data_IF_459140857328
#
_entry.id   IF_459140857328
#
_cell.length_a   1.000
_cell.length_b   1.000
_cell.length_c   1.000
_cell.angle_alpha   90.00
_cell.angle_beta   90.00
_cell.angle_gamma   90.00
#
_symmetry.space_group_name_H-M   'P 1'
#
loop_
_entity.id
_entity.type
_entity.pdbx_description
1 polymer ?
#
# COMPACT_ATOMS: atom_id res chain seq x y z
N UNK A 1 46.67 46.33 0.78
CA UNK A 1 45.71 45.35 1.25
C UNK A 1 44.34 44.90 0.20
N UNK A 2 45.21 44.21 -0.88
CA UNK A 2 43.92 44.09 -1.78
C UNK A 2 42.12 43.61 -0.88
N UNK A 3 41.36 44.24 -1.42
CA UNK A 3 40.50 43.61 -0.31
C UNK A 3 39.68 42.48 -1.78
N UNK A 4 39.19 41.28 -1.57
CA UNK A 4 39.20 40.59 -2.41
C UNK A 4 37.75 40.98 -2.65
N UNK A 5 36.80 40.85 -3.73
CA UNK A 5 35.21 41.47 -3.81
C UNK A 5 34.91 40.19 -3.82
N UNK A 6 34.16 39.83 -2.48
CA UNK A 6 33.03 38.60 -2.37
C UNK A 6 32.04 38.95 -3.15
N UNK A 7 32.16 37.66 -4.12
CA UNK A 7 30.78 37.57 -4.96
C UNK A 7 29.58 37.25 -4.44
N UNK A 8 28.60 37.93 -4.28
CA UNK A 8 27.57 37.74 -3.63
C UNK A 8 25.91 36.97 -4.57
N UNK A 9 25.97 36.26 -4.06
CA UNK A 9 24.56 35.55 -4.59
C UNK A 9 23.54 36.53 -5.32
N UNK A 10 23.02 36.55 -6.82
CA UNK A 10 22.29 37.69 -7.01
C UNK A 10 20.66 36.91 -7.02
N UNK A 11 19.86 37.41 -6.77
CA UNK A 11 18.48 37.28 -6.44
C UNK A 11 17.83 36.50 -7.70
N UNK A 12 18.33 36.87 -8.60
CA UNK A 12 17.57 36.87 -9.88
C UNK A 12 18.42 34.84 -10.10
N UNK A 13 19.35 34.77 -9.92
CA UNK A 13 19.90 33.35 -10.05
C UNK A 13 19.01 32.42 -9.09
N UNK A 14 18.73 33.04 -7.74
CA UNK A 14 17.80 32.06 -6.82
C UNK A 14 16.07 31.83 -7.58
N UNK A 15 15.71 32.76 -8.29
CA UNK A 15 14.07 33.03 -8.93
C UNK A 15 14.28 31.99 -10.20
N UNK A 16 15.62 32.45 -10.90
CA UNK A 16 15.36 31.03 -11.92
C UNK A 16 16.11 29.59 -11.28
N UNK A 17 16.59 29.34 -10.45
CA UNK A 17 16.35 27.84 -9.79
C UNK A 17 15.09 27.44 -9.64
N UNK A 18 14.29 28.38 -8.45
CA UNK A 18 13.04 27.83 -8.76
C UNK A 18 12.07 27.52 -9.18
N UNK A 19 12.04 28.69 -10.23
CA UNK A 19 11.34 28.58 -11.35
C UNK A 19 11.76 26.69 -11.97
N UNK A 20 12.83 26.65 -12.12
CA UNK A 20 13.31 25.33 -12.55
C UNK A 20 12.59 23.99 -11.97
N UNK A 21 12.76 24.16 -10.70
CA UNK A 21 12.44 23.10 -9.73
C UNK A 21 10.57 23.38 -9.83
N UNK A 22 10.21 24.14 -9.99
CA UNK A 22 8.77 24.11 -9.84
C UNK A 22 8.09 23.39 -11.04
N UNK A 23 8.91 23.80 -12.23
CA UNK A 23 8.90 23.03 -13.52
C UNK A 23 8.79 21.74 -13.24
N UNK A 24 10.36 21.15 -12.79
CA UNK A 24 10.54 19.39 -12.70
C UNK A 24 9.58 18.77 -11.62
N UNK A 25 9.24 19.87 -10.49
CA UNK A 25 7.67 19.00 -9.62
C UNK A 25 6.71 19.00 -9.98
N UNK A 26 6.01 20.32 -10.73
CA UNK A 26 4.80 19.97 -11.56
C UNK A 26 5.12 18.24 -12.11
N UNK A 27 5.86 17.90 -12.86
CA UNK A 27 5.90 16.82 -13.60
C UNK A 27 5.82 15.60 -12.80
N UNK A 28 6.93 15.86 -11.77
CA UNK A 28 7.44 14.53 -11.35
C UNK A 28 6.45 14.56 -10.15
N UNK A 29 5.77 14.95 -9.22
CA UNK A 29 4.53 14.65 -8.47
C UNK A 29 3.68 13.42 -8.20
N UNK A 30 2.86 13.97 -10.15
CA UNK A 30 1.55 13.16 -10.60
C UNK A 30 1.94 11.74 -10.56
N UNK A 31 3.40 11.77 -11.20
CA UNK A 31 3.79 10.57 -11.42
C UNK A 31 4.29 9.92 -10.35
N UNK A 32 4.67 10.16 -9.29
CA UNK A 32 5.33 9.70 -7.85
C UNK A 32 4.05 9.51 -7.26
N UNK A 33 2.90 9.94 -7.16
CA UNK A 33 1.97 9.49 -6.63
C UNK A 33 1.50 7.78 -7.12
N UNK A 34 0.89 7.94 -8.39
CA UNK A 34 0.98 7.13 -9.01
C UNK A 34 1.81 5.51 -8.52
N UNK A 35 2.82 6.14 -8.88
CA UNK A 35 3.95 4.50 -8.72
C UNK A 35 3.71 4.19 -7.17
N UNK A 36 3.62 5.28 -6.05
CA UNK A 36 3.28 5.14 -4.47
C UNK A 36 2.00 4.14 -4.85
N UNK A 37 0.75 4.92 -4.73
CA UNK A 37 -0.33 3.87 -5.34
C UNK A 37 -0.16 2.68 -5.85
N UNK A 38 0.38 2.52 -6.80
CA UNK A 38 1.02 0.84 -7.31
C UNK A 38 1.72 -0.07 -6.19
N UNK A 39 2.66 0.96 -5.79
CA UNK A 39 3.84 0.19 -4.95
C UNK A 39 2.91 -0.56 -3.20
N UNK A 40 1.84 0.00 -3.52
CA UNK A 40 1.07 -0.18 -2.24
C UNK A 40 0.03 -1.12 -2.71
N UNK A 41 -0.63 -1.09 -3.59
CA UNK A 41 -1.38 -1.86 -4.13
C UNK A 41 -0.60 -3.68 -4.53
N UNK A 42 0.75 -3.59 -4.54
CA UNK A 42 1.34 -4.50 -5.45
C UNK A 42 1.56 -5.54 -3.82
N UNK A 43 1.89 -4.55 -2.63
CA UNK A 43 2.09 -4.98 -1.34
C UNK A 43 1.03 -5.69 -0.76
N UNK A 44 0.33 -5.08 -0.53
CA UNK A 44 -1.76 -5.37 -0.27
C UNK A 44 -2.16 -6.65 -1.16
N UNK A 45 -1.82 -6.65 -2.30
CA UNK A 45 -2.11 -7.99 -2.77
C UNK A 45 -1.13 -9.14 -2.24
N UNK A 46 -0.27 -8.67 -2.47
CA UNK A 46 0.72 -9.92 -2.07
C UNK A 46 0.46 -10.55 -0.19
N UNK A 47 -0.27 -9.62 0.09
CA UNK A 47 -0.38 -9.84 1.78
C UNK A 47 -1.50 -10.31 1.53
N UNK A 48 -2.50 -10.02 0.73
CA UNK A 48 -3.86 -10.48 0.74
C UNK A 48 -3.99 -12.55 0.39
N UNK A 49 -2.79 -12.94 -0.14
CA UNK A 49 -2.29 -14.02 -0.84
C UNK A 49 -1.80 -14.77 0.08
N UNK A 50 -0.98 -14.33 0.77
CA UNK A 50 -0.25 -14.68 2.06
C UNK A 50 -1.22 -15.34 2.76
N UNK A 51 -2.28 -14.33 3.76
CA UNK A 51 -3.18 -14.79 4.29
C UNK A 51 -4.24 -15.41 3.99
N UNK A 52 -4.43 -15.83 2.24
CA UNK A 52 -5.54 -16.58 2.04
C UNK A 52 -4.65 -18.13 2.15
N UNK A 53 -3.24 -18.49 1.78
CA UNK A 53 -2.69 -19.34 1.95
C UNK A 53 -2.89 -19.88 3.56
N UNK A 54 -2.16 -18.77 4.27
CA UNK A 54 -2.86 -18.99 6.17
C UNK A 54 -3.92 -19.39 6.33
N UNK A 55 -4.99 -19.13 5.81
CA UNK A 55 -6.29 -19.01 6.44
C UNK A 55 -6.49 -20.58 5.56
N UNK A 56 -5.87 -21.05 4.43
CA UNK A 56 -6.21 -22.09 4.21
C UNK A 56 -5.53 -23.58 4.88
N UNK A 57 -4.09 -22.93 5.30
CA UNK A 57 -3.68 -23.88 6.21
C UNK A 57 -4.35 -24.06 7.33
N UNK A 58 -4.91 -22.93 8.42
CA UNK A 58 -5.54 -22.92 9.42
C UNK A 58 -6.66 -23.68 8.91
N UNK A 59 -7.86 -23.83 7.67
CA UNK A 59 -8.69 -24.21 7.84
C UNK A 59 -8.50 -26.08 7.53
N UNK A 60 -7.76 -26.70 7.04
CA UNK A 60 -7.34 -27.68 6.78
C UNK A 60 -6.84 -28.56 8.37
N UNK A 61 -6.30 -27.80 9.75
CA UNK A 61 -6.22 -28.31 10.38
C UNK A 61 -6.76 -28.27 11.67
N UNK A 62 -7.90 -27.20 11.56
CA UNK A 62 -8.87 -27.25 12.70
C UNK A 62 -10.40 -27.93 12.01
N UNK A 63 -10.37 -27.79 10.62
CA UNK A 63 -11.93 -28.46 10.10
C UNK A 63 -12.43 -27.14 9.66
N UNK A 64 -13.49 -27.09 8.93
CA UNK A 64 -14.59 -26.15 8.06
C UNK A 64 -14.75 -25.15 9.15
N UNK A 65 -14.62 -24.52 9.68
CA UNK A 65 -15.03 -23.41 10.89
C UNK A 65 -15.28 -22.69 10.17
N UNK A 66 -16.81 -22.13 10.17
CA UNK A 66 -17.34 -20.85 9.98
C UNK A 66 -17.18 -19.68 11.13
N UNK A 67 -16.73 -19.04 10.46
CA UNK A 67 -16.82 -17.51 11.62
C UNK A 67 -15.43 -16.51 11.66
N UNK A 68 -14.82 -15.95 12.25
CA UNK A 68 -13.73 -15.15 12.08
C UNK A 68 -12.58 -16.28 12.42
N UNK A 69 -11.72 -15.82 10.96
CA UNK A 69 -10.47 -16.94 11.09
C UNK A 69 -9.00 -15.77 12.01
N UNK A 70 -9.43 -14.85 12.22
CA UNK A 70 -8.10 -13.91 12.31
C UNK A 70 -7.12 -14.02 13.65
N UNK A 71 -7.66 -14.88 14.51
CA UNK A 71 -6.80 -15.27 15.65
C UNK A 71 -6.21 -16.29 15.10
N UNK A 72 -7.08 -17.29 14.55
CA UNK A 72 -6.17 -18.53 13.88
C UNK A 72 -5.17 -18.91 12.85
N UNK A 73 -5.14 -17.72 11.99
CA UNK A 73 -4.68 -17.49 10.80
C UNK A 73 -3.19 -17.09 11.27
N UNK A 74 -3.11 -16.48 12.73
CA UNK A 74 -1.96 -15.68 13.02
C UNK A 74 -0.79 -16.59 13.10
N UNK A 75 -1.12 -17.56 13.35
CA UNK A 75 -0.23 -18.68 13.65
C UNK A 75 0.20 -19.23 12.74
N UNK A 76 -0.01 -18.54 11.26
CA UNK A 76 0.72 -19.75 10.06
C UNK A 76 1.01 -18.27 9.29
N UNK A 77 1.51 -17.07 10.49
CA UNK A 77 2.07 -16.22 9.49
C UNK A 77 3.74 -16.01 10.32
N UNK A 78 4.24 -15.35 9.38
CA UNK A 78 5.74 -15.30 9.97
C UNK A 78 5.76 -14.13 11.30
N UNK A 79 6.23 -13.97 12.24
CA UNK A 79 6.24 -13.40 13.03
C UNK A 79 4.96 -13.11 14.06
N UNK A 80 3.75 -14.35 13.46
CA UNK A 80 2.62 -14.28 14.05
C UNK A 80 1.45 -13.21 14.30
N UNK A 81 1.78 -12.75 13.69
CA UNK A 81 1.34 -10.96 13.21
C UNK A 81 0.14 -10.97 11.86
N UNK A 82 -0.28 -9.83 12.08
CA UNK A 82 -1.35 -9.93 10.87
C UNK A 82 -0.60 -8.09 9.96
N UNK A 83 0.08 -8.60 8.93
CA UNK A 83 0.90 -7.16 8.34
C UNK A 83 -0.40 -6.15 8.58
N UNK A 84 0.00 -4.96 8.57
CA UNK A 84 -0.69 -3.69 8.71
C UNK A 84 -1.65 -3.34 7.09
N UNK A 85 -2.87 -2.93 6.90
CA UNK A 85 -3.38 -2.28 5.98
C UNK A 85 -2.65 -1.05 5.86
N UNK A 86 -2.39 -1.04 4.37
CA UNK A 86 -2.03 0.86 4.22
C UNK A 86 -3.53 1.34 4.40
N UNK A 87 -3.51 2.89 4.85
CA UNK A 87 -4.39 3.88 4.76
C UNK A 87 -5.36 4.06 3.94
N UNK A 88 -4.56 4.15 3.11
CA UNK A 88 -5.26 4.17 1.27
C UNK A 88 -5.82 3.16 0.83
N UNK A 89 -5.91 2.29 1.75
CA UNK A 89 -6.32 1.05 1.14
C UNK A 89 -7.96 1.12 1.92
N UNK A 90 -7.76 0.50 3.25
CA UNK A 90 -8.61 0.97 4.26
C UNK A 90 -8.73 1.34 5.53
N UNK A 91 -9.24 2.47 5.91
CA UNK A 91 -9.01 3.60 6.87
C UNK A 91 -9.13 2.60 8.37
N UNK A 92 -9.73 1.23 8.58
CA UNK A 92 -9.27 1.13 9.58
C UNK A 92 -8.08 -0.11 9.56
N UNK A 93 -7.02 0.14 8.88
CA UNK A 93 -6.00 -0.74 8.88
C UNK A 93 -6.31 -2.51 9.26
N UNK A 94 -7.55 -2.58 9.37
CA UNK A 94 -7.35 -3.86 10.10
C UNK A 94 -7.88 -5.09 8.90
N UNK A 95 -8.01 -6.57 9.11
CA UNK A 95 -8.14 -7.12 8.36
C UNK A 95 -9.42 -7.89 8.73
N UNK A 96 -10.59 -8.14 8.40
CA UNK A 96 -11.69 -9.65 8.28
C UNK A 96 -11.26 -10.68 7.38
N UNK A 97 -11.20 -11.66 8.33
CA UNK A 97 -10.90 -12.81 7.43
C UNK A 97 -11.92 -13.66 7.96
N UNK A 98 -13.20 -14.33 7.35
CA UNK A 98 -14.19 -15.10 7.84
C UNK A 98 -13.91 -16.25 6.94
N UNK A 99 -14.44 -17.40 7.33
CA UNK A 99 -15.25 -18.50 6.31
C UNK A 99 -16.57 -18.67 6.57
N UNK A 100 -17.15 -18.25 5.12
CA UNK A 100 -18.23 -18.63 4.87
C UNK A 100 -18.62 -19.67 4.09
N UNK A 101 -19.83 -20.91 4.12
CA UNK A 101 -20.01 -21.60 3.51
C UNK A 101 -18.85 -22.26 2.67
N UNK A 102 -17.65 -22.45 3.00
CA UNK A 102 -16.25 -23.33 3.30
C UNK A 102 -15.55 -22.01 2.09
N UNK A 103 -16.33 -20.71 1.65
CA UNK A 103 -15.05 -19.96 1.01
C UNK A 103 -14.34 -18.87 1.99
N UNK A 104 -13.19 -18.94 1.65
CA UNK A 104 -12.28 -17.84 2.25
C UNK A 104 -12.36 -16.43 2.31
N UNK A 105 -13.22 -15.76 2.49
CA UNK A 105 -13.60 -14.38 2.33
C UNK A 105 -12.79 -13.13 3.29
N UNK A 106 -11.60 -12.39 2.46
CA UNK A 106 -10.67 -11.65 3.49
C UNK A 106 -11.13 -10.15 2.74
N UNK A 107 -11.31 -9.22 3.92
CA UNK A 107 -11.91 -8.21 3.11
C UNK A 107 -10.52 -7.19 3.90
N UNK A 108 -9.89 -5.90 3.80
CA UNK A 108 -9.96 -5.64 2.21
C UNK A 108 -9.23 -6.85 1.25
N UNK A 109 -10.16 -6.68 0.29
CA UNK A 109 -9.55 -7.74 -1.09
C UNK A 109 -8.72 -7.66 -1.26
N UNK A 110 -8.31 -7.77 -2.72
CA UNK A 110 -7.66 -7.75 -3.86
C UNK A 110 -7.84 -6.42 -4.32
N UNK A 111 -7.13 -5.64 -5.01
CA UNK A 111 -7.09 -4.33 -5.26
C UNK A 111 -6.40 -3.80 -6.17
N UNK A 112 -6.51 -2.87 -7.65
CA UNK A 112 -6.15 -2.42 -8.41
C UNK A 112 -5.90 -1.11 -8.82
N UNK A 113 -4.85 -0.67 -9.17
CA UNK A 113 -4.79 1.05 -9.33
C UNK A 113 -5.55 1.53 -10.68
N UNK A 114 -6.61 2.00 -11.01
CA UNK A 114 -7.13 2.81 -11.82
C UNK A 114 -6.99 4.01 -11.84
N UNK A 115 -6.97 4.95 -12.44
CA UNK A 115 -6.73 6.43 -13.01
C UNK A 115 -6.57 6.92 -11.42
N UNK A 116 -4.88 6.39 -11.33
CA UNK A 116 -4.65 6.93 -9.80
C UNK A 116 -5.34 6.84 -8.50
N UNK A 117 -6.31 6.12 -8.74
CA UNK A 117 -6.83 5.75 -7.31
C UNK A 117 -7.28 4.04 -7.52
N UNK A 118 -6.93 3.62 -5.86
CA UNK A 118 -7.03 2.56 -6.01
C UNK A 118 -8.22 1.94 -5.65
N UNK A 119 -9.28 1.01 -6.39
CA UNK A 119 -10.04 0.19 -7.00
C UNK A 119 -10.23 -1.20 -6.18
N UNK A 120 -11.13 -1.98 -5.42
CA UNK A 120 -11.18 -3.12 -5.42
C UNK A 120 -11.36 -3.90 -6.71
N UNK A 121 -10.49 -5.14 -6.33
CA UNK A 121 -10.26 -5.76 -7.79
C UNK A 121 -12.38 -6.31 -7.46
N UNK A 122 -12.94 -6.35 -8.77
CA UNK A 122 -14.14 -6.83 -8.46
C UNK A 122 -13.76 -8.11 -9.07
N UNK A 123 -14.33 -9.23 -7.78
CA UNK A 123 -13.49 -11.11 -8.67
C UNK A 123 -14.97 -10.88 -10.25
N UNK A 124 -14.49 -10.80 -10.64
CA UNK A 124 -15.27 -11.19 -12.36
C UNK A 124 -16.38 -12.86 -11.70
N UNK A 125 -17.19 -12.55 -11.65
CA UNK A 125 -17.48 -13.91 -11.65
C UNK A 125 -17.51 -15.31 -12.46
#
# INVERSE_FOLDING_TARGET
>A
MKRSKKKGFTLLELVVVIGIIALLAALAIPQYQSAKLSAIAATHNSNVRTIKSAAVLYLNENGNETGDLSNGVKNYLDGKELPKVAKEIDASETWDIKSENGAIVIKPGEVEVKDGKIVTKVAEK
#
